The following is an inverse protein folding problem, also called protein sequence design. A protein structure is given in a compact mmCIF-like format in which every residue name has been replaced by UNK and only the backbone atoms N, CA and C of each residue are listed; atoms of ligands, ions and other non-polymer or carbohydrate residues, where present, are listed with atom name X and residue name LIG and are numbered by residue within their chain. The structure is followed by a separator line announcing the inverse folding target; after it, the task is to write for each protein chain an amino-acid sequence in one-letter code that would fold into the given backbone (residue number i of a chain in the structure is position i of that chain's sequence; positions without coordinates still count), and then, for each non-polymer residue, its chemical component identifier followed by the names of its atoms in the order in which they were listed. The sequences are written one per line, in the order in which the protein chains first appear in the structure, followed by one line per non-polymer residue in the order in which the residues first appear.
data_IF_662709735628
#
_entry.id   IF_662709735628
#
_cell.length_a   1.000
_cell.length_b   1.000
_cell.length_c   1.000
_cell.angle_alpha   90.00
_cell.angle_beta   90.00
_cell.angle_gamma   90.00
#
_symmetry.space_group_name_H-M   'P 1'
#
loop_
_entity.id
_entity.type
_entity.pdbx_description
1 polymer ?
#
# COMPACT_ATOMS: atom_id res chain seq x y z
N UNK A 1 6.81 10.90 31.12
CA UNK A 1 5.42 11.90 30.54
C UNK A 1 6.20 13.18 30.49
N UNK A 2 7.30 13.23 31.05
CA UNK A 2 8.02 14.94 30.97
C UNK A 2 8.80 14.74 29.31
N UNK A 3 8.88 14.21 28.69
CA UNK A 3 9.25 14.11 27.01
C UNK A 3 8.38 14.68 26.21
N UNK A 4 6.92 13.62 26.49
CA UNK A 4 5.72 14.02 25.96
C UNK A 4 5.46 15.50 25.62
N UNK A 5 5.36 16.47 26.94
CA UNK A 5 5.50 17.41 27.05
C UNK A 5 6.35 18.70 26.62
N UNK A 6 7.86 18.27 26.79
CA UNK A 6 9.06 19.14 26.46
C UNK A 6 8.89 19.31 24.57
N UNK A 7 8.09 18.07 23.95
CA UNK A 7 8.89 18.01 22.57
C UNK A 7 7.18 17.94 22.14
N UNK A 8 6.21 18.34 22.59
CA UNK A 8 4.68 18.77 22.18
C UNK A 8 5.07 19.74 20.62
N UNK A 9 4.60 19.52 19.61
CA UNK A 9 4.63 19.99 18.47
C UNK A 9 5.84 20.51 17.60
N UNK A 10 6.97 19.34 17.66
CA UNK A 10 7.83 19.09 16.95
C UNK A 10 7.86 18.08 16.36
N UNK A 11 7.04 17.05 16.43
CA UNK A 11 6.94 15.83 15.90
C UNK A 11 6.36 16.10 14.32
N UNK A 12 5.59 16.97 14.14
CA UNK A 12 5.25 17.16 12.73
C UNK A 12 6.50 17.00 11.53
N UNK A 13 7.47 17.06 11.33
CA UNK A 13 8.13 16.33 10.66
C UNK A 13 8.72 15.01 10.54
N UNK A 14 8.90 14.32 11.85
CA UNK A 14 8.41 12.93 11.62
C UNK A 14 7.27 12.40 11.24
N UNK A 15 5.94 13.17 11.35
CA UNK A 15 4.58 12.59 10.97
C UNK A 15 4.70 12.82 9.23
N UNK A 16 5.17 13.62 8.66
CA UNK A 16 5.34 14.44 7.01
C UNK A 16 6.19 12.90 6.45
N UNK A 17 7.38 12.71 6.96
CA UNK A 17 8.61 11.49 6.47
C UNK A 17 7.46 10.12 6.45
N UNK A 18 6.64 9.87 7.56
CA UNK A 18 5.87 8.79 7.85
C UNK A 18 4.77 8.68 6.70
N UNK A 19 4.13 9.66 5.90
CA UNK A 19 3.10 10.08 5.32
C UNK A 19 3.75 9.87 3.75
N UNK A 20 5.11 10.66 3.68
CA UNK A 20 5.49 10.67 2.32
C UNK A 20 6.47 8.77 2.17
N UNK A 21 6.35 7.76 3.01
CA UNK A 21 6.80 6.81 3.12
C UNK A 21 5.64 6.01 2.90
N UNK A 22 4.47 6.13 3.24
CA UNK A 22 3.27 5.88 2.82
C UNK A 22 2.65 6.29 1.36
N UNK A 23 2.18 7.38 0.92
CA UNK A 23 3.00 7.77 -0.82
C UNK A 23 3.97 7.10 -1.37
N UNK A 24 5.22 7.17 -0.83
CA UNK A 24 5.84 5.99 -1.71
C UNK A 24 5.89 5.12 -2.06
N UNK A 25 4.59 4.42 -1.18
CA UNK A 25 4.62 3.03 -1.19
C UNK A 25 3.46 2.67 -2.13
N UNK A 26 2.33 3.71 -1.89
CA UNK A 26 1.54 3.49 -3.13
C UNK A 26 2.52 3.89 -4.47
N UNK A 27 3.29 4.55 -4.86
CA UNK A 27 3.91 4.93 -5.68
C UNK A 27 4.91 3.70 -6.43
N UNK A 28 5.48 3.36 -5.58
CA UNK A 28 6.11 1.74 -5.77
C UNK A 28 5.26 0.39 -6.32
N UNK A 29 4.28 0.45 -5.49
CA UNK A 29 3.13 -0.20 -6.52
C UNK A 29 2.47 -0.53 -7.73
N UNK A 30 2.73 1.32 -8.25
CA UNK A 30 2.66 1.85 -9.94
C UNK A 30 3.48 1.68 -9.85
N UNK A 31 4.43 2.01 -9.90
CA UNK A 31 5.88 1.87 -10.71
C UNK A 31 6.10 0.46 -11.12
N UNK A 32 5.94 -0.62 -10.39
CA UNK A 32 5.40 -2.00 -10.35
C UNK A 32 4.75 -2.60 -11.72
N UNK A 33 3.53 -2.07 -11.28
CA UNK A 33 2.54 -2.14 -12.46
C UNK A 33 2.83 -1.97 -13.85
N UNK A 34 3.50 -0.65 -14.00
CA UNK A 34 4.10 0.15 -15.18
C UNK A 34 5.53 -0.74 -15.89
N UNK A 35 6.39 -1.27 -14.84
CA UNK A 35 7.77 -2.27 -15.08
C UNK A 35 7.05 -3.12 -15.92
N UNK A 36 6.18 -3.87 -15.23
CA UNK A 36 5.79 -5.19 -15.55
C UNK A 36 4.62 -4.84 -16.91
N UNK A 37 4.02 -4.07 -17.33
CA UNK A 37 3.50 -3.24 -18.28
C UNK A 37 4.17 -3.14 -19.83
N UNK A 38 5.23 -2.57 -19.18
CA UNK A 38 6.38 -2.52 -19.78
C UNK A 38 7.20 -3.35 -20.47
N UNK A 39 7.20 -5.08 -19.79
CA UNK A 39 7.71 -6.18 -19.64
C UNK A 39 7.22 -6.42 -21.09
N UNK A 40 5.92 -6.91 -20.46
CA UNK A 40 4.75 -7.02 -21.40
C UNK A 40 4.24 -6.92 -22.33
N UNK A 41 5.29 -5.76 -22.97
CA UNK A 41 4.72 -4.80 -24.02
C UNK A 41 2.91 -4.17 -24.14
N UNK A 42 2.65 -3.86 -23.38
CA UNK A 42 1.24 -3.17 -22.90
C UNK A 42 0.73 -3.91 -22.42
N UNK A 43 0.53 -5.10 -22.48
CA UNK A 43 -0.44 -6.06 -22.75
C UNK A 43 -0.42 -6.71 -20.85
N UNK A 44 -0.27 -5.74 -19.82
CA UNK A 44 -0.19 -6.49 -18.53
C UNK A 44 -1.62 -5.85 -17.93
N UNK A 45 -1.63 -4.84 -18.12
CA UNK A 45 -3.35 -3.78 -17.64
C UNK A 45 -4.37 -4.22 -18.24
N UNK A 46 -4.23 -4.71 -19.61
CA UNK A 46 -5.87 -5.69 -19.64
C UNK A 46 -5.74 -7.03 -19.31
N UNK A 47 -4.54 -7.61 -18.98
CA UNK A 47 -4.32 -9.09 -18.59
C UNK A 47 -5.53 -9.44 -17.71
N UNK A 48 -5.54 -8.58 -16.55
CA UNK A 48 -6.68 -9.63 -15.24
C UNK A 48 -8.10 -9.48 -16.22
N UNK A 49 -8.41 -8.46 -16.77
CA UNK A 49 -9.56 -8.29 -17.44
C UNK A 49 -10.37 -9.17 -18.37
N UNK A 50 -8.87 -9.03 -19.38
CA UNK A 50 -9.11 -10.58 -20.24
C UNK A 50 -9.07 -11.87 -19.58
N UNK A 51 -8.48 -12.39 -18.19
CA UNK A 51 -8.23 -13.61 -18.11
C UNK A 51 -9.43 -13.89 -17.34
N UNK A 52 -10.24 -13.15 -16.58
CA UNK A 52 -11.73 -13.15 -15.56
C UNK A 52 -12.94 -13.52 -17.20
N UNK A 53 -12.97 -12.63 -17.87
CA UNK A 53 -13.55 -13.17 -19.11
C UNK A 53 -13.12 -14.29 -19.94
N UNK A 54 -12.14 -14.86 -19.96
CA UNK A 54 -11.81 -15.98 -20.16
C UNK A 54 -11.56 -17.01 -19.47
N UNK A 55 -12.06 -16.55 -18.37
CA UNK A 55 -12.55 -17.94 -17.56
C UNK A 55 -13.93 -18.31 -17.95
N UNK A 56 -14.93 -17.69 -18.09
CA UNK A 56 -16.22 -18.10 -18.50
C UNK A 56 -16.53 -18.60 -19.76
N UNK A 57 -15.91 -18.37 -21.22
CA UNK A 57 -15.92 -19.10 -22.56
C UNK A 57 -15.40 -20.38 -22.15
N UNK A 58 -15.68 -21.05 -23.39
CA UNK A 58 -15.02 -22.72 -23.53
C UNK A 58 -13.51 -22.73 -23.78
N UNK A 59 -13.05 -24.09 -23.93
CA UNK A 59 -11.48 -23.82 -23.83
C UNK A 59 -10.57 -24.52 -24.76
N UNK A 60 -11.73 -24.48 -26.14
CA UNK A 60 -11.12 -25.48 -27.06
C UNK A 60 -11.17 -24.30 -28.43
N UNK A 61 -11.58 -23.38 -28.39
CA UNK A 61 -12.14 -22.18 -29.67
C UNK A 61 -10.86 -20.91 -29.11
N UNK A 62 -10.60 -21.27 -28.12
CA UNK A 62 -9.72 -20.00 -27.38
C UNK A 62 -7.78 -19.41 -27.90
N UNK A 63 -7.84 -18.77 -28.90
CA UNK A 63 -6.67 -18.05 -29.09
C UNK A 63 -6.32 -16.95 -27.99
N UNK A 64 -5.97 -17.73 -26.57
CA UNK A 64 -5.21 -17.59 -25.68
C UNK A 64 -4.55 -16.10 -26.15
N UNK A 65 -4.70 -14.80 -25.45
CA UNK A 65 -3.98 -13.76 -25.72
C UNK A 65 -2.31 -14.17 -24.59
N UNK A 66 -2.56 -14.95 -24.04
CA UNK A 66 -1.47 -15.58 -23.39
C UNK A 66 -0.08 -16.33 -24.11
N UNK A 67 -0.97 -16.76 -25.31
CA UNK A 67 -0.22 -18.11 -26.19
C UNK A 67 0.67 -16.63 -27.02
N UNK A 68 0.52 -15.62 -27.09
CA UNK A 68 1.49 -14.76 -27.80
C UNK A 68 2.78 -14.25 -26.67
N UNK A 69 2.58 -13.95 -25.56
CA UNK A 69 3.43 -13.38 -24.43
C UNK A 69 4.18 -14.28 -23.63
N UNK A 70 3.43 -15.88 -23.73
CA UNK A 70 4.28 -17.09 -23.23
C UNK A 70 4.06 -18.16 -24.23
N UNK A 71 4.78 -18.56 -25.36
CA UNK A 71 4.39 -19.82 -25.80
C UNK A 71 5.14 -21.37 -24.98
N UNK A 72 4.03 -22.10 -25.13
CA UNK A 72 4.22 -23.19 -23.71
C UNK A 72 5.18 -24.27 -25.52
N UNK A 73 5.04 -23.88 -26.76
CA UNK A 73 5.30 -24.45 -27.81
C UNK A 73 6.39 -23.14 -28.86
N UNK A 74 7.37 -23.78 -29.50
CA UNK A 74 7.88 -23.12 -30.58
C UNK A 74 8.73 -23.90 -31.27
N UNK A 75 8.61 -22.97 -32.82
CA UNK A 75 9.34 -24.01 -33.52
C UNK A 75 10.65 -23.30 -33.76
N UNK A 76 11.79 -24.41 -33.72
CA UNK A 76 13.73 -24.63 -33.22
C UNK A 76 13.63 -24.58 -34.68
N UNK A 77 14.34 -23.94 -35.67
CA UNK A 77 15.38 -24.30 -36.62
C UNK A 77 16.70 -24.01 -36.39
N UNK A 78 17.05 -25.68 -36.83
CA UNK A 78 18.83 -26.61 -36.42
C UNK A 78 19.22 -25.79 -38.08
N UNK A 79 20.32 -25.63 -38.09
CA UNK A 79 21.50 -25.79 -38.95
C UNK A 79 22.24 -27.11 -38.88
N UNK A 80 22.29 -27.84 -40.01
CA UNK A 80 23.16 -28.91 -39.83
C UNK A 80 23.86 -28.93 -41.66
N UNK A 81 25.08 -29.26 -41.34
CA UNK A 81 25.81 -29.47 -42.66
C UNK A 81 26.09 -31.02 -42.88
N UNK A 82 25.05 -31.64 -44.19
CA UNK A 82 24.95 -32.45 -44.98
C UNK A 82 26.26 -33.23 -45.66
N UNK A 83 26.01 -34.44 -46.01
CA UNK A 83 27.59 -35.13 -46.16
C UNK A 83 28.31 -34.34 -47.65
N UNK A 84 27.45 -33.63 -48.18
CA UNK A 84 27.69 -32.52 -49.20
C UNK A 84 28.73 -31.88 -49.04
N UNK A 85 28.13 -30.88 -47.68
CA UNK A 85 28.76 -29.64 -47.26
C UNK A 85 27.76 -28.64 -47.69
N UNK A 86 26.52 -28.66 -47.78
CA UNK A 86 25.28 -28.02 -47.77
C UNK A 86 25.14 -27.81 -46.09
N UNK A 87 24.35 -26.61 -46.25
CA UNK A 87 23.56 -26.20 -44.61
C UNK A 87 22.22 -26.38 -45.16
N UNK A 88 21.95 -28.07 -44.78
CA UNK A 88 20.31 -28.45 -44.21
C UNK A 88 19.81 -27.70 -43.18
N UNK A 89 18.68 -27.50 -43.29
CA UNK A 89 17.43 -27.10 -42.31
C UNK A 89 16.53 -27.94 -41.73
N UNK A 90 16.90 -28.27 -40.35
CA UNK A 90 15.98 -29.04 -39.91
C UNK A 90 14.80 -28.34 -38.73
N UNK A 91 13.46 -28.93 -38.51
CA UNK A 91 12.73 -27.80 -38.43
C UNK A 91 11.74 -29.03 -36.75
N UNK A 92 11.90 -28.70 -35.96
CA UNK A 92 11.88 -28.84 -34.85
C UNK A 92 11.04 -28.38 -33.59
N UNK A 93 9.57 -29.44 -32.96
CA UNK A 93 8.75 -28.07 -32.34
C UNK A 93 9.99 -28.64 -31.02
N UNK A 94 9.77 -27.86 -29.85
CA UNK A 94 10.68 -27.08 -28.86
C UNK A 94 9.30 -26.92 -27.81
N UNK A 95 9.55 -27.38 -26.69
CA UNK A 95 8.60 -27.13 -25.36
C UNK A 95 9.13 -26.52 -24.83
N UNK A 96 8.27 -25.05 -24.43
CA UNK A 96 9.22 -24.38 -23.01
C UNK A 96 8.39 -24.57 -21.58
N UNK A 97 8.77 -25.21 -20.63
CA UNK A 97 7.98 -25.91 -19.58
C UNK A 97 8.03 -24.81 -18.49
N UNK A 98 9.02 -23.57 -18.91
CA UNK A 98 9.46 -22.40 -17.84
C UNK A 98 7.98 -21.37 -17.94
N UNK A 99 7.62 -21.42 -19.58
CA UNK A 99 6.56 -20.51 -19.65
C UNK A 99 5.21 -20.64 -19.04
N UNK A 100 4.83 -22.20 -18.65
CA UNK A 100 3.81 -22.37 -18.21
C UNK A 100 3.69 -21.88 -16.91
N UNK A 101 4.88 -21.99 -16.25
CA UNK A 101 5.15 -21.77 -14.73
C UNK A 101 4.80 -19.93 -14.23
N UNK A 102 5.26 -19.33 -15.64
CA UNK A 102 5.47 -18.08 -15.47
C UNK A 102 3.85 -17.55 -15.59
N UNK A 103 2.77 -18.28 -16.48
CA UNK A 103 1.82 -17.91 -17.00
C UNK A 103 1.06 -18.02 -15.47
N UNK A 104 1.48 -18.54 -14.85
CA UNK A 104 0.37 -19.09 -13.45
C UNK A 104 0.75 -18.01 -12.50
N UNK A 105 2.29 -17.36 -12.32
CA UNK A 105 3.02 -16.21 -11.30
C UNK A 105 2.54 -15.44 -11.95
N UNK A 106 2.17 -14.75 -12.98
CA UNK A 106 1.55 -12.96 -13.48
C UNK A 106 0.56 -13.39 -13.58
N UNK A 107 -0.74 -14.36 -13.58
CA UNK A 107 -2.31 -14.44 -13.33
C UNK A 107 -1.88 -13.97 -11.71
N UNK A 108 -1.80 -14.69 -10.56
CA UNK A 108 -1.54 -14.53 -9.44
C UNK A 108 -1.16 -13.03 -9.24
N UNK A 109 0.22 -12.63 -9.49
CA UNK A 109 0.48 -11.33 -8.94
C UNK A 109 -0.37 -10.36 -9.61
N UNK A 110 -0.69 -9.62 -10.97
CA UNK A 110 -1.76 -9.22 -11.38
C UNK A 110 -2.68 -9.09 -9.91
N UNK A 111 -3.30 -9.41 -9.81
CA UNK A 111 -4.34 -9.65 -8.45
C UNK A 111 -4.03 -9.14 -7.63
N UNK A 112 -2.75 -9.93 -7.25
CA UNK A 112 -1.87 -9.40 -6.05
C UNK A 112 -1.76 -7.92 -6.00
N UNK A 113 -1.34 -7.53 -7.20
CA UNK A 113 -1.27 -5.99 -7.49
C UNK A 113 -1.80 -5.02 -6.94
N UNK A 114 -3.53 -5.61 -7.77
CA UNK A 114 -4.82 -4.92 -7.71
C UNK A 114 -5.31 -4.54 -6.45
N UNK A 115 -4.98 -5.51 -5.82
CA UNK A 115 -5.78 -6.11 -3.83
C UNK A 115 -4.69 -5.10 -3.67
N UNK A 116 -3.17 -5.11 -4.07
CA UNK A 116 -2.00 -4.04 -2.85
C UNK A 116 -2.62 -2.31 -3.41
N UNK A 117 -2.81 -2.30 -4.48
CA UNK A 117 -3.33 -0.70 -5.10
C UNK A 117 -4.97 -0.55 -4.33
N UNK A 118 -5.73 -1.17 -4.13
CA UNK A 118 -6.52 -0.85 -3.27
C UNK A 118 -6.64 -0.50 -1.73
N UNK A 119 -5.89 -1.12 -1.56
CA UNK A 119 -5.51 -1.32 0.27
C UNK A 119 -4.73 -0.06 0.30
N UNK A 120 -3.71 0.08 -0.21
CA UNK A 120 -2.63 1.59 -0.17
C UNK A 120 -3.46 2.54 -0.43
N UNK A 121 -3.86 2.83 -1.35
CA UNK A 121 -4.63 4.08 -1.81
C UNK A 121 -5.90 4.60 -0.92
N UNK A 122 -6.65 2.74 -0.61
CA UNK A 122 -7.48 2.99 0.72
C UNK A 122 -6.90 3.61 2.00
N UNK A 123 -5.98 3.08 2.38
CA UNK A 123 -4.99 3.99 3.32
C UNK A 123 -4.46 5.33 3.41
N UNK A 124 -4.39 5.84 1.95
CA UNK A 124 -4.17 7.45 2.13
C UNK A 124 -5.15 8.55 1.53
N UNK A 125 -6.60 7.67 1.19
CA UNK A 125 -7.58 8.17 1.43
C UNK A 125 -7.91 8.37 2.71
N UNK A 126 -7.93 7.78 3.46
CA UNK A 126 -8.20 7.52 5.32
C UNK A 126 -7.08 8.71 5.82
N UNK A 127 -5.65 8.58 5.95
CA UNK A 127 -5.29 9.90 5.69
C UNK A 127 -5.27 10.91 5.33
N UNK A 128 -5.62 11.27 4.05
CA UNK A 128 -6.32 12.59 3.95
C UNK A 128 -7.26 13.14 4.21
N UNK A 129 -8.45 12.38 4.67
CA UNK A 129 -9.57 12.54 5.43
C UNK A 129 -9.46 12.96 6.77
N UNK A 130 -8.04 12.40 7.63
CA UNK A 130 -7.64 13.17 8.53
C UNK A 130 -7.27 14.18 8.49
N UNK A 131 -6.38 14.65 8.07
CA UNK A 131 -5.12 15.87 7.68
C UNK A 131 -6.50 16.89 7.35
N UNK A 132 -7.47 16.77 6.26
CA UNK A 132 -8.42 17.94 5.87
C UNK A 132 -9.55 17.77 7.63
N UNK A 133 -9.93 17.22 7.81
CA UNK A 133 -10.90 17.30 9.37
C UNK A 133 -10.30 17.06 10.75
N UNK A 134 -10.05 17.92 11.68
CA UNK A 134 -9.76 18.20 12.66
C UNK A 134 -10.90 17.52 13.56
N UNK A 135 -12.21 17.45 13.29
CA UNK A 135 -13.50 16.49 13.98
C UNK A 135 -12.89 15.23 13.43
N UNK A 136 -12.54 15.07 12.32
CA UNK A 136 -12.61 13.38 12.38
C UNK A 136 -11.15 12.68 13.55
N UNK A 137 -9.91 13.44 13.84
CA UNK A 137 -9.40 13.63 14.51
C UNK A 137 -9.80 12.96 16.04
N UNK A 138 -10.99 13.82 16.28
CA UNK A 138 -11.41 14.22 17.30
C UNK A 138 -12.27 12.20 17.60
N UNK A 139 -13.00 12.63 16.82
CA UNK A 139 -14.09 11.34 16.45
C UNK A 139 -13.17 10.14 16.30
N UNK A 140 -11.83 9.73 15.62
CA UNK A 140 -11.68 8.75 16.07
C UNK A 140 -10.46 8.09 17.26
N UNK A 141 -10.21 8.90 17.83
CA UNK A 141 -9.44 9.09 19.32
C UNK A 141 -10.88 8.95 20.21
N UNK A 142 -11.96 9.01 20.55
CA UNK A 142 -12.78 8.81 20.75
C UNK A 142 -13.71 7.53 20.37
N UNK A 143 -14.11 6.96 19.20
CA UNK A 143 -14.18 5.78 19.11
C UNK A 143 -13.44 4.89 19.45
N UNK A 144 -11.75 5.01 19.79
CA UNK A 144 -10.89 3.69 19.96
C UNK A 144 -11.23 4.02 21.37
N UNK A 145 -10.54 5.08 22.19
CA UNK A 145 -10.44 5.12 23.56
C UNK A 145 -11.51 5.69 24.41
N UNK A 146 -12.41 4.94 24.46
CA UNK A 146 -13.66 4.90 25.52
C UNK A 146 -13.47 4.80 26.44
N UNK A 147 -12.33 4.76 27.31
CA UNK A 147 -12.60 4.82 28.99
C UNK A 147 -11.53 6.47 29.37
N UNK A 148 -11.32 7.09 27.98
CA UNK A 148 -10.84 8.60 28.20
C UNK A 148 -11.95 9.41 27.86
N UNK A 149 -12.01 10.47 29.07
CA UNK A 149 -12.85 11.47 29.61
C UNK A 149 -13.11 12.67 28.00
N UNK A 150 -14.12 12.77 27.74
CA UNK A 150 -13.99 13.37 26.25
C UNK A 150 -13.33 14.68 26.59
N UNK A 151 -13.59 15.49 27.15
CA UNK A 151 -12.98 17.04 27.39
C UNK A 151 -11.69 16.85 27.86
N UNK A 152 -10.74 15.76 28.11
CA UNK A 152 -9.44 15.65 27.80
C UNK A 152 -8.78 15.46 26.70
N UNK A 153 -10.08 14.48 25.54
CA UNK A 153 -9.23 14.34 24.31
C UNK A 153 -9.45 15.68 23.62
N UNK A 154 -10.88 16.44 23.81
CA UNK A 154 -10.56 17.78 23.11
C UNK A 154 -9.97 18.45 23.30
N UNK A 155 -9.32 18.78 25.05
CA UNK A 155 -8.43 19.32 25.40
C UNK A 155 -7.10 19.62 24.70
N UNK A 156 -6.62 17.94 24.05
CA UNK A 156 -5.22 17.63 23.94
C UNK A 156 -5.03 18.08 22.48
N UNK A 157 -6.53 17.63 21.63
CA UNK A 157 -6.47 18.12 20.56
C UNK A 157 -6.30 19.08 19.96
N UNK A 158 -7.24 20.26 20.63
CA UNK A 158 -6.85 21.04 20.12
C UNK A 158 -5.74 21.99 20.32
N UNK A 159 -4.63 21.62 21.39
CA UNK A 159 -3.63 22.30 21.69
C UNK A 159 -2.45 21.47 20.98
N UNK A 160 -2.76 20.30 20.23
CA UNK A 160 -1.95 19.35 19.94
C UNK A 160 -1.58 19.38 18.25
N UNK A 161 -0.30 19.48 17.41
CA UNK A 161 -0.45 19.58 15.93
C UNK A 161 -0.93 17.98 15.56
N UNK A 162 -0.97 17.78 14.45
CA UNK A 162 -1.34 17.24 13.63
C UNK A 162 -0.03 15.39 13.98
N UNK A 163 0.99 16.07 14.21
CA UNK A 163 2.51 15.28 14.40
C UNK A 163 1.95 14.29 15.50
N UNK A 164 1.78 15.15 16.50
CA UNK A 164 1.60 14.49 18.00
C UNK A 164 0.14 13.76 18.06
N UNK A 165 -0.73 14.36 17.25
CA UNK A 165 -2.05 13.81 17.73
C UNK A 165 -1.49 12.03 16.88
N UNK A 166 -0.96 12.14 15.88
CA UNK A 166 -0.63 10.93 15.11
C UNK A 166 0.01 10.20 15.95
N UNK A 167 1.09 11.08 17.24
CA UNK A 167 1.92 10.29 17.77
C UNK A 167 1.27 9.16 19.51
N UNK A 168 -0.01 9.95 19.39
CA UNK A 168 -1.22 9.53 20.22
C UNK A 168 -1.58 8.50 19.84
N UNK A 169 -2.24 8.65 18.71
CA UNK A 169 -2.91 7.17 18.15
C UNK A 169 -2.29 6.17 18.30
N UNK A 170 -0.68 6.05 17.74
CA UNK A 170 0.08 5.27 17.33
C UNK A 170 0.72 4.77 19.19
N UNK A 171 0.57 5.95 19.99
CA UNK A 171 0.93 4.99 21.25
C UNK A 171 -0.03 4.20 22.09
N UNK A 172 -1.55 4.79 21.67
CA UNK A 172 -2.48 3.73 22.27
C UNK A 172 -3.05 2.53 21.26
N UNK A 173 -2.50 2.53 20.65
CA UNK A 173 -1.78 1.10 19.60
C UNK A 173 -1.30 -0.03 20.28
N UNK A 174 -0.42 0.67 20.90
CA UNK A 174 0.68 -0.45 21.41
C UNK A 174 0.92 -0.09 23.13
N UNK A 175 0.34 0.21 23.70
CA UNK A 175 -0.06 0.84 25.34
C UNK A 175 -1.23 0.22 25.94
N UNK A 176 -1.24 -0.37 26.84
CA UNK A 176 -2.66 -1.16 27.66
C UNK A 176 -3.67 0.26 27.39
N UNK A 177 -4.85 0.44 27.52
CA UNK A 177 -6.28 1.04 27.28
C UNK A 177 -6.22 1.70 28.78
N UNK A 178 -6.05 1.56 29.82
CA UNK A 178 -5.71 1.54 31.33
C UNK A 178 -4.59 2.59 31.20
N UNK A 179 -3.60 2.19 31.41
CA UNK A 179 -2.23 3.17 30.96
C UNK A 179 -2.44 4.37 30.02
N UNK A 180 -2.46 3.97 28.79
CA UNK A 180 -2.93 4.97 28.11
C UNK A 180 -4.04 6.12 28.69
N UNK A 181 -5.03 6.16 29.15
CA UNK A 181 -6.11 6.72 30.01
C UNK A 181 -5.52 7.35 31.05
N UNK A 182 -4.51 6.86 31.58
CA UNK A 182 -3.92 7.52 32.96
C UNK A 182 -2.82 8.15 32.25
N UNK A 183 -2.10 8.24 30.84
CA UNK A 183 -0.95 9.01 30.88
C UNK A 183 -1.71 10.29 30.21
N UNK A 184 -2.88 9.87 29.46
CA UNK A 184 -3.62 11.29 28.63
C UNK A 184 -4.22 12.50 29.51
N UNK A 185 -4.81 11.43 30.34
CA UNK A 185 -5.61 12.35 31.69
C UNK A 185 -4.48 13.18 32.59
N UNK A 186 -3.41 13.04 32.85
CA UNK A 186 -2.26 13.71 33.05
C UNK A 186 -1.48 14.66 32.66
N UNK A 187 -1.60 14.51 31.25
CA UNK A 187 -1.36 15.59 30.00
C UNK A 187 -2.30 16.94 30.00
N UNK A 188 -3.51 16.72 29.68
CA UNK A 188 -4.89 17.00 30.00
C UNK A 188 -4.68 18.01 31.01
N UNK A 189 -4.23 17.81 32.39
CA UNK A 189 -3.89 18.46 33.54
C UNK A 189 -2.86 18.89 33.42
N UNK A 190 -2.17 18.86 33.06
CA UNK A 190 -0.76 19.72 32.77
C UNK A 190 -1.03 20.70 31.98
N UNK A 191 -1.59 20.65 30.35
CA UNK A 191 -2.06 21.49 29.71
C UNK A 191 -3.19 22.57 30.34
N UNK A 192 -3.62 21.73 31.09
CA UNK A 192 -4.97 23.10 31.63
C UNK A 192 -4.29 23.78 32.79
N UNK A 193 -3.31 23.41 33.41
CA UNK A 193 -3.09 24.32 34.81
C UNK A 193 -1.84 25.71 34.23
N UNK A 194 -1.51 25.09 32.52
CA UNK A 194 -0.84 26.64 32.17
C UNK A 194 -1.51 27.64 32.17
N UNK A 195 -2.94 27.78 32.05
CA UNK A 195 -4.24 28.79 32.09
C UNK A 195 -4.16 29.84 33.08
N UNK A 196 -3.46 29.86 34.09
CA UNK A 196 -3.60 30.94 34.81
C UNK A 196 -2.97 32.64 34.23
N UNK A 197 -1.86 32.26 33.42
CA UNK A 197 -1.03 33.22 33.35
C UNK A 197 -0.80 34.19 32.00
N UNK A 198 -1.65 33.63 30.79
CA UNK A 198 -1.94 34.54 29.87
C UNK A 198 -2.83 35.38 29.64
N UNK A 199 -3.73 35.24 30.48
CA UNK A 199 -5.43 35.63 30.55
C UNK A 199 -5.22 37.72 31.31
N UNK A 200 -4.22 37.43 32.07
CA UNK A 200 -3.64 39.41 32.35
C UNK A 200 -2.62 39.86 31.39
N UNK A 201 -2.83 40.27 30.40
CA UNK A 201 -2.17 41.53 29.27
C UNK A 201 -3.06 42.53 28.72
#
# INVERSE_FOLDING_TARGET
LDYLWENLRYHNWWCYRYYLCELLSFGNVIGQMFLMNRFFDGAFLTFGIDVVTFMESDQEERIDPMIFIFPRMTKCTFYKFGVSGEVERHDAVCILPLNVVNEKIYVFLWFWFLILGVLTSGVIVYRIIIIMSPRMRVYLLRLRFRLIRREAIDAIVRRSKMGDWFLFYMLGENIDAIIFRDVMHELAARLGHSKPELQEA
#
